data_IF_111637119164
#
_entry.id   IF_111637119164
#
_cell.length_a   1.000
_cell.length_b   1.000
_cell.length_c   1.000
_cell.angle_alpha   90.00
_cell.angle_beta   90.00
_cell.angle_gamma   90.00
#
_symmetry.space_group_name_H-M   'P 1'
#
loop_
_entity.id
_entity.type
_entity.pdbx_description
1 polymer ?
#
# COMPACT_ATOMS: atom_id res chain seq x y z
N UNK A 1 -3.65 -24.51 -3.78
CA UNK A 1 -4.49 -23.60 -3.43
C UNK A 1 -3.56 -22.54 -2.81
N UNK A 2 -2.38 -22.08 -3.94
CA UNK A 2 -1.58 -21.38 -3.37
C UNK A 2 -1.23 -20.12 -4.31
N UNK A 3 -2.06 -20.20 -5.66
CA UNK A 3 -1.74 -18.75 -6.61
C UNK A 3 -2.84 -17.81 -6.29
N UNK A 4 -3.51 -18.02 -5.25
CA UNK A 4 -4.69 -17.36 -4.41
C UNK A 4 -3.92 -15.88 -4.16
N UNK A 5 -3.15 -15.98 -2.73
CA UNK A 5 -2.51 -15.04 -2.14
C UNK A 5 -1.86 -13.89 -3.62
N UNK A 6 -1.11 -14.31 -3.76
CA UNK A 6 -0.47 -13.56 -5.27
C UNK A 6 -1.18 -12.51 -5.77
N UNK A 7 -2.36 -12.97 -6.44
CA UNK A 7 -3.41 -12.00 -7.23
C UNK A 7 -4.33 -11.57 -6.23
N UNK A 8 -4.43 -12.00 -4.54
CA UNK A 8 -4.94 -10.83 -3.19
C UNK A 8 -4.27 -10.15 -2.86
N UNK A 9 -2.92 -9.70 -3.03
CA UNK A 9 -2.08 -8.96 -2.66
C UNK A 9 -2.58 -7.61 -3.78
N UNK A 10 -2.48 -8.04 -4.77
CA UNK A 10 -2.73 -6.70 -5.64
C UNK A 10 -4.38 -5.92 -5.76
N UNK A 11 -5.23 -7.04 -5.92
CA UNK A 11 -6.50 -6.69 -5.58
C UNK A 11 -6.97 -6.26 -4.25
N UNK A 12 -6.48 -6.41 -3.41
CA UNK A 12 -6.68 -5.79 -1.52
C UNK A 12 -5.95 -4.77 -1.91
N UNK A 13 -4.62 -4.34 -2.59
CA UNK A 13 -4.06 -3.39 -2.27
C UNK A 13 -4.33 -2.24 -3.20
N UNK A 14 -5.07 -2.29 -4.20
CA UNK A 14 -5.75 -1.25 -5.24
C UNK A 14 -7.58 -1.30 -4.51
N UNK A 15 -7.99 -2.14 -3.63
CA UNK A 15 -8.62 -1.96 -2.86
C UNK A 15 -8.92 -0.98 -1.88
N UNK A 16 -7.85 -1.49 -1.34
CA UNK A 16 -7.11 -0.64 0.09
C UNK A 16 -6.96 1.18 -0.57
N UNK A 17 -6.14 1.10 -1.73
CA UNK A 17 -6.21 2.19 -2.13
C UNK A 17 -7.05 3.14 -2.10
N UNK A 18 -8.12 2.93 -3.76
CA UNK A 18 -9.26 3.31 -3.57
C UNK A 18 -10.11 3.75 -2.44
N UNK A 19 -10.23 3.51 -1.39
CA UNK A 19 -11.32 3.40 -0.55
C UNK A 19 -11.00 4.46 0.80
N UNK A 20 -9.48 4.55 0.59
CA UNK A 20 -8.42 5.35 1.63
C UNK A 20 -8.16 6.72 0.47
N UNK A 21 -8.02 6.49 -0.35
CA UNK A 21 -8.34 8.14 -1.53
C UNK A 21 -9.58 8.67 -1.11
N UNK A 22 -10.80 8.04 -1.28
CA UNK A 22 -11.78 8.52 -0.97
C UNK A 22 -12.35 8.42 0.16
N UNK A 23 -12.16 8.16 0.86
CA UNK A 23 -11.72 8.74 3.09
C UNK A 23 -11.29 10.07 2.91
N UNK A 24 -10.24 9.90 2.42
CA UNK A 24 -9.48 11.65 2.48
C UNK A 24 -10.04 12.44 2.12
N UNK A 25 -10.46 12.53 1.05
CA UNK A 25 -11.45 13.25 0.42
C UNK A 25 -12.48 13.73 0.92
N UNK A 26 -13.50 12.91 1.10
CA UNK A 26 -14.34 13.36 1.69
C UNK A 26 -14.21 14.04 3.40
N UNK A 27 -12.91 13.28 3.88
CA UNK A 27 -12.87 14.50 5.62
C UNK A 27 -12.05 15.31 4.83
N UNK A 28 -11.16 15.57 3.94
CA UNK A 28 -10.95 17.24 3.59
C UNK A 28 -11.78 17.61 3.04
N UNK A 29 -13.27 17.61 2.04
CA UNK A 29 -14.07 18.46 2.16
C UNK A 29 -14.85 18.35 3.06
N UNK A 30 -15.18 17.67 4.11
CA UNK A 30 -16.00 18.19 5.42
C UNK A 30 -14.93 18.86 6.22
N UNK A 31 -13.90 18.68 6.32
CA UNK A 31 -13.05 20.03 7.23
C UNK A 31 -12.87 21.23 7.05
N UNK A 32 -12.76 21.53 5.17
CA UNK A 32 -12.95 22.51 4.69
C UNK A 32 -13.91 23.36 4.04
N UNK A 33 -15.13 22.85 3.92
CA UNK A 33 -15.98 23.56 3.51
C UNK A 33 -17.15 24.17 4.36
N UNK A 34 -18.07 24.72 4.25
CA UNK A 34 -19.22 25.20 5.23
C UNK A 34 -19.76 24.09 5.52
N UNK A 35 -19.58 22.70 5.41
CA UNK A 35 -20.22 21.61 5.85
C UNK A 35 -20.43 21.44 7.63
N UNK A 36 -22.31 21.44 7.44
CA UNK A 36 -22.90 21.55 9.18
C UNK A 36 -21.57 20.18 9.45
N UNK A 37 -21.71 20.19 11.22
CA UNK A 37 -21.17 19.70 11.85
C UNK A 37 -21.56 18.36 12.54
N UNK A 38 -23.01 18.19 11.84
CA UNK A 38 -23.64 16.85 12.05
C UNK A 38 -23.85 16.11 10.18
N UNK A 39 -23.11 16.67 9.72
CA UNK A 39 -23.28 16.05 8.33
C UNK A 39 -22.72 14.82 8.01
N UNK A 40 -23.95 13.63 7.54
CA UNK A 40 -23.24 12.18 7.41
C UNK A 40 -22.42 11.78 6.60
N UNK A 41 -21.72 12.83 6.24
CA UNK A 41 -19.87 12.46 5.36
C UNK A 41 -19.18 12.09 6.20
N UNK A 42 -19.21 12.87 7.55
CA UNK A 42 -18.05 12.42 8.36
C UNK A 42 -18.19 10.55 8.92
N UNK A 43 -19.25 10.31 8.71
CA UNK A 43 -19.39 8.85 9.16
C UNK A 43 -19.13 7.76 8.18
N UNK A 44 -19.58 8.47 6.51
CA UNK A 44 -19.50 8.26 5.43
C UNK A 44 -17.75 7.74 5.25
N UNK A 45 -17.16 8.72 5.47
CA UNK A 45 -15.69 8.73 5.18
C UNK A 45 -14.53 8.40 6.61
N UNK A 46 -15.10 8.12 7.86
CA UNK A 46 -14.88 6.73 8.71
C UNK A 46 -15.35 5.53 8.42
N UNK A 47 -16.50 5.35 7.60
CA UNK A 47 -16.49 3.92 7.30
C UNK A 47 -15.76 3.47 6.36
N UNK A 48 -15.14 4.36 5.21
CA UNK A 48 -14.61 3.97 4.47
C UNK A 48 -13.05 3.96 4.80
N UNK A 49 -12.16 4.94 5.57
CA UNK A 49 -10.97 4.44 6.24
C UNK A 49 -10.97 3.32 7.30
N UNK A 50 -11.96 2.76 7.51
CA UNK A 50 -11.74 1.51 8.10
C UNK A 50 -11.89 0.30 7.58
N UNK A 51 -12.90 0.43 6.28
CA UNK A 51 -12.74 -0.96 5.55
C UNK A 51 -10.80 -0.88 4.67
N UNK A 52 -10.61 0.86 4.20
CA UNK A 52 -9.33 0.80 3.35
C UNK A 52 -8.36 0.10 4.39
N UNK A 53 -8.64 0.81 5.79
CA UNK A 53 -7.34 0.29 6.42
C UNK A 53 -7.33 -1.37 6.48
N UNK A 54 -8.68 -2.29 6.95
CA UNK A 54 -9.33 -3.40 6.81
C UNK A 54 -8.15 -4.57 5.66
N UNK A 55 -8.51 -3.71 4.59
CA UNK A 55 -7.65 -4.29 3.32
C UNK A 55 -6.33 -4.13 3.46
N UNK A 56 -6.21 -2.96 3.57
CA UNK A 56 -4.04 -2.75 4.16
C UNK A 56 -3.70 -3.88 4.60
N UNK A 57 -3.93 -4.09 6.13
CA UNK A 57 -3.83 -5.30 7.19
C UNK A 57 -3.57 -6.60 6.80
N UNK A 58 -4.86 -6.86 5.66
CA UNK A 58 -4.59 -7.72 4.61
C UNK A 58 -3.61 -8.33 3.71
N UNK A 59 -3.66 -7.03 2.95
CA UNK A 59 -2.09 -7.24 1.91
C UNK A 59 -0.81 -7.16 2.72
N UNK A 60 -1.11 -6.40 3.67
CA UNK A 60 0.16 -6.58 4.50
C UNK A 60 0.77 -7.66 5.46
N UNK A 61 -0.75 -8.95 5.50
CA UNK A 61 -0.40 -10.21 6.51
C UNK A 61 -0.13 -11.03 4.72
N UNK A 62 -0.81 -10.96 3.79
CA UNK A 62 -0.49 -11.73 2.61
C UNK A 62 1.15 -11.69 2.25
N UNK A 63 1.36 -10.02 1.69
CA UNK A 63 3.01 -9.73 1.96
C UNK A 63 3.41 -10.40 2.27
N UNK A 64 3.65 -10.21 4.20
CA UNK A 64 4.48 -10.89 5.12
C UNK A 64 4.52 -12.30 4.35
N UNK A 65 3.63 -13.38 4.81
CA UNK A 65 3.37 -14.95 4.36
C UNK A 65 4.61 -15.23 2.75
N UNK A 66 4.11 -14.29 1.85
CA UNK A 66 4.46 -14.64 0.48
C UNK A 66 6.38 -13.95 0.27
N UNK A 67 6.60 -12.79 1.16
CA UNK A 67 8.08 -12.36 1.06
C UNK A 67 8.92 -12.24 2.26
N UNK A 68 8.46 -12.82 3.33
CA UNK A 68 8.89 -13.16 4.45
C UNK A 68 10.03 -14.17 4.85
N UNK A 69 10.35 -14.73 5.33
CA UNK A 69 11.35 -15.64 5.92
C UNK A 69 10.49 -17.65 5.58
N UNK A 70 11.20 -18.06 4.74
CA UNK A 70 10.65 -19.27 4.97
C UNK A 70 10.41 -19.96 6.36
N UNK A 71 8.81 -20.48 6.90
CA UNK A 71 9.18 -21.24 8.01
C UNK A 71 10.17 -22.41 7.82
N UNK A 72 10.25 -22.55 9.19
CA UNK A 72 11.32 -24.41 9.05
C UNK A 72 10.50 -25.45 8.89
N UNK A 73 9.37 -25.37 8.80
CA UNK A 73 8.61 -26.37 8.41
C UNK A 73 8.13 -27.01 7.20
N UNK A 74 8.71 -26.15 6.18
CA UNK A 74 8.37 -25.53 4.78
C UNK A 74 9.00 -26.44 4.12
N UNK A 75 7.83 -27.58 2.73
CA UNK A 75 8.81 -28.18 2.30
C UNK A 75 9.74 -27.91 1.75
N UNK A 76 10.93 -28.93 1.23
CA UNK A 76 12.46 -28.78 0.65
C UNK A 76 12.18 -28.10 -1.08
N UNK A 77 10.72 -28.22 -1.72
CA UNK A 77 10.78 -27.72 -2.79
C UNK A 77 9.68 -26.03 -3.12
N UNK A 78 9.35 -25.75 -1.86
CA UNK A 78 8.67 -24.57 -1.14
C UNK A 78 9.64 -23.51 -1.82
N UNK A 79 10.65 -23.55 -1.34
CA UNK A 79 11.49 -22.26 -1.68
C UNK A 79 11.70 -21.81 -3.41
N UNK A 80 11.85 -22.88 -4.13
CA UNK A 80 11.63 -23.19 -5.93
C UNK A 80 10.43 -22.39 -5.95
N UNK A 81 9.31 -23.49 -5.51
CA UNK A 81 7.39 -22.86 -6.09
C UNK A 81 7.63 -21.39 -5.92
N UNK A 82 7.95 -21.09 -4.96
CA UNK A 82 7.46 -19.52 -3.97
C UNK A 82 7.98 -18.47 -5.27
N UNK A 83 9.38 -19.06 -5.80
CA UNK A 83 10.58 -17.91 -6.44
C UNK A 83 9.76 -17.85 -7.98
N UNK A 84 9.33 -18.92 -8.13
CA UNK A 84 8.74 -19.33 -9.28
C UNK A 84 7.36 -18.53 -9.45
N UNK A 85 6.42 -18.73 -8.27
CA UNK A 85 5.30 -18.00 -8.47
C UNK A 85 5.10 -16.43 -8.05
N UNK A 86 6.25 -15.95 -7.33
CA UNK A 86 6.37 -14.84 -7.46
C UNK A 86 7.38 -13.83 -8.61
N UNK A 87 7.83 -14.64 -9.76
CA UNK A 87 8.47 -14.08 -10.85
C UNK A 87 6.85 -14.42 -11.96
N UNK A 88 6.38 -15.02 -12.11
CA UNK A 88 5.31 -15.19 -12.76
C UNK A 88 3.91 -14.64 -12.73
N UNK A 89 3.65 -13.97 -11.32
CA UNK A 89 2.55 -13.09 -10.78
C UNK A 89 3.28 -12.00 -10.78
N UNK A 90 4.40 -11.70 -11.08
CA UNK A 90 5.04 -10.03 -11.13
C UNK A 90 4.71 -9.64 -10.38
N UNK A 91 5.19 -10.10 -9.05
CA UNK A 91 5.27 -9.46 -7.85
C UNK A 91 6.43 -8.93 -7.40
N UNK A 92 7.67 -9.63 -7.58
CA UNK A 92 9.35 -9.25 -7.83
C UNK A 92 9.19 -8.34 -9.27
N UNK A 93 10.71 -7.53 -8.60
CA UNK A 93 11.09 -6.95 -10.06
C UNK A 93 12.76 -7.72 -10.19
N UNK A 94 13.01 -7.41 -11.20
CA UNK A 94 14.30 -7.82 -11.68
C UNK A 94 15.57 -6.85 -12.01
N UNK A 95 15.27 -5.80 -12.07
CA UNK A 95 16.47 -4.63 -11.89
C UNK A 95 17.24 -4.47 -10.90
N UNK A 96 18.39 -3.95 -11.37
CA UNK A 96 19.35 -3.94 -10.03
C UNK A 96 20.51 -2.74 -9.85
N UNK A 97 19.67 -1.80 -11.02
CA UNK A 97 20.43 -0.61 -11.07
C UNK A 97 18.33 0.32 -10.63
N UNK A 98 19.14 2.01 -10.25
CA UNK A 98 17.81 2.65 -9.86
C UNK A 98 17.08 3.00 -11.47
N UNK A 99 17.91 3.13 -12.66
CA UNK A 99 17.07 3.02 -13.35
C UNK A 99 16.62 2.39 -13.95
N UNK A 100 17.18 0.81 -13.49
CA UNK A 100 16.35 -0.19 -14.20
C UNK A 100 14.95 -0.53 -13.57
N UNK A 101 15.02 -0.67 -12.11
CA UNK A 101 13.91 -0.28 -11.28
C UNK A 101 12.85 1.01 -11.75
N UNK A 102 13.41 1.68 -12.00
CA UNK A 102 12.68 3.40 -12.46
C UNK A 102 11.93 2.63 -13.91
N UNK A 103 12.26 2.31 -14.75
CA UNK A 103 11.80 1.86 -16.29
C UNK A 103 11.13 0.62 -15.95
N UNK A 104 11.14 -0.19 -15.22
CA UNK A 104 10.29 -1.21 -14.55
C UNK A 104 9.38 -0.90 -14.01
N UNK A 105 9.29 -0.24 -12.59
CA UNK A 105 8.21 -0.11 -11.92
C UNK A 105 7.39 1.19 -12.60
N UNK A 106 7.92 2.18 -13.81
CA UNK A 106 6.83 2.72 -13.91
C UNK A 106 6.12 2.65 -15.60
N UNK A 107 6.34 1.19 -16.11
CA UNK A 107 5.45 1.13 -17.27
C UNK A 107 4.71 -0.12 -16.34
N UNK A 108 5.07 -0.62 -15.43
CA UNK A 108 4.15 -1.63 -14.46
C UNK A 108 2.53 -1.42 -14.10
N UNK A 109 1.64 -2.14 -14.65
CA UNK A 109 0.36 -1.74 -14.79
C UNK A 109 -0.58 -1.70 -13.40
N UNK A 110 -0.04 -2.23 -12.46
CA UNK A 110 -0.24 -2.05 -10.55
C UNK A 110 0.10 -1.10 -10.25
N UNK A 111 1.40 -0.67 -10.47
CA UNK A 111 2.12 0.83 -9.63
C UNK A 111 0.95 1.71 -10.51
N UNK A 112 1.46 1.82 -11.43
CA UNK A 112 1.03 2.94 -12.46
C UNK A 112 -0.49 3.21 -11.53
N UNK A 113 -1.27 2.64 -11.11
CA UNK A 113 -2.34 3.32 -10.42
C UNK A 113 -2.55 3.29 -9.39
N UNK A 114 -1.78 3.61 -8.87
CA UNK A 114 -0.99 3.64 -7.07
C UNK A 114 -0.35 4.78 -7.20
N UNK A 115 0.78 5.14 -8.09
CA UNK A 115 1.73 6.18 -8.10
C UNK A 115 2.05 6.92 -8.84
N UNK A 116 2.71 7.81 -8.98
CA UNK A 116 3.06 8.61 -10.44
C UNK A 116 4.12 8.50 -10.48
N UNK A 117 5.40 8.30 -11.71
CA UNK A 117 6.48 8.28 -11.82
C UNK A 117 7.41 9.16 -10.94
N UNK A 118 6.85 10.24 -11.10
CA UNK A 118 7.76 11.61 -9.55
C UNK A 118 7.88 10.84 -8.50
N UNK A 119 6.76 9.73 -7.71
CA UNK A 119 6.38 9.33 -6.40
C UNK A 119 7.58 8.14 -6.96
N UNK A 120 7.49 7.21 -7.32
CA UNK A 120 8.30 5.72 -7.78
C UNK A 120 9.83 6.27 -7.56
N UNK A 121 10.30 7.62 -8.73
CA UNK A 121 11.53 7.83 -8.50
C UNK A 121 11.93 8.24 -6.89
N UNK A 122 11.33 9.05 -6.21
CA UNK A 122 11.71 9.83 -4.97
C UNK A 122 11.48 8.55 -4.21
N UNK A 123 11.26 7.75 -3.93
CA UNK A 123 11.10 6.17 -3.48
C UNK A 123 12.05 5.66 -3.54
N UNK A 124 12.10 5.21 -4.87
CA UNK A 124 13.47 4.51 -5.43
C UNK A 124 14.83 5.43 -4.96
N UNK A 125 15.33 6.80 -5.02
CA UNK A 125 16.05 7.27 -4.56
C UNK A 125 16.33 7.68 -2.79
N UNK A 126 15.48 7.30 -2.04
CA UNK A 126 15.22 7.46 -0.80
C UNK A 126 15.28 5.82 0.09
N UNK A 127 15.54 4.86 -0.74
CA UNK A 127 15.17 3.33 -0.50
C UNK A 127 16.34 2.35 -0.85
N UNK A 128 16.75 2.83 -2.14
CA UNK A 128 17.17 2.05 -2.91
C UNK A 128 18.66 1.27 -2.06
N UNK A 129 19.30 2.15 -1.60
CA UNK A 129 20.54 2.14 -0.96
C UNK A 129 20.77 0.95 0.35
N UNK A 130 19.69 1.82 0.82
CA UNK A 130 18.93 0.45 2.52
C UNK A 130 18.83 -0.45 2.36
N UNK A 131 17.84 -1.12 0.80
CA UNK A 131 17.85 -2.24 0.71
C UNK A 131 18.62 -3.34 -0.23
N UNK A 132 19.72 -2.57 -1.09
CA UNK A 132 20.82 -3.17 -0.94
C UNK A 132 21.62 -3.76 -0.09
N UNK A 133 21.83 -2.65 0.58
CA UNK A 133 22.64 -3.45 1.73
C UNK A 133 22.27 -3.81 3.13
N UNK A 134 21.16 -3.63 3.56
CA UNK A 134 20.60 -4.32 4.31
C UNK A 134 19.65 -5.94 4.30
N UNK A 135 19.35 -6.52 5.43
CA UNK A 135 18.32 -7.79 5.21
C UNK A 135 17.37 -8.31 4.23
N UNK A 136 16.97 -7.11 3.54
CA UNK A 136 15.87 -7.19 2.99
C UNK A 136 15.86 -7.38 1.58
N UNK A 137 15.58 -8.52 0.64
CA UNK A 137 15.74 -8.46 -0.89
C UNK A 137 15.39 -7.40 -1.41
N UNK A 138 16.29 -6.75 -2.20
CA UNK A 138 15.96 -5.59 -3.21
C UNK A 138 14.49 -5.90 -4.19
N UNK A 139 14.56 -7.38 -4.86
CA UNK A 139 13.34 -8.10 -5.63
C UNK A 139 12.20 -7.53 -4.84
N UNK A 140 11.95 -7.25 -4.07
CA UNK A 140 10.54 -7.19 -3.14
C UNK A 140 10.60 -5.80 -2.46
N UNK A 141 11.19 -4.96 -3.64
CA UNK A 141 11.05 -2.81 -3.72
C UNK A 141 9.48 -2.88 -3.99
N UNK A 142 9.06 -3.15 -4.98
CA UNK A 142 7.66 -2.96 -5.69
C UNK A 142 6.61 -2.83 -4.98
N UNK A 143 6.52 -4.50 -3.89
CA UNK A 143 5.55 -4.43 -2.81
C UNK A 143 5.82 -3.88 -1.83
N UNK A 144 6.89 -3.43 -1.47
CA UNK A 144 7.35 -2.65 0.10
C UNK A 144 7.01 -1.42 -0.60
N UNK A 145 7.17 -0.68 -1.63
CA UNK A 145 6.48 0.96 -2.16
C UNK A 145 5.24 0.89 -2.48
N UNK A 146 4.83 -0.08 -2.30
CA UNK A 146 2.72 -0.23 -2.63
C UNK A 146 2.63 -0.25 -0.90
N UNK A 147 2.93 -1.03 -0.31
CA UNK A 147 2.38 -0.93 1.09
C UNK A 147 2.40 0.83 2.05
N UNK A 148 4.10 0.90 2.09
CA UNK A 148 4.40 2.00 2.42
C UNK A 148 3.69 2.95 2.00
N UNK A 149 3.16 3.45 0.55
CA UNK A 149 2.41 4.40 -0.13
C UNK A 149 0.97 4.22 0.86
N UNK A 150 0.06 3.05 1.19
CA UNK A 150 -0.72 2.22 1.81
C UNK A 150 -0.85 3.03 2.79
N UNK A 151 0.57 2.88 3.81
CA UNK A 151 0.17 3.11 5.18
C UNK A 151 0.27 4.91 5.17
N UNK A 152 1.56 5.80 3.94
CA UNK A 152 1.47 7.19 4.45
C UNK A 152 -0.24 7.16 3.90
N UNK A 153 -1.41 6.99 3.41
CA UNK A 153 -2.50 7.49 2.82
C UNK A 153 -3.39 7.00 4.43
N UNK A 154 -2.81 5.84 4.97
CA UNK A 154 -3.36 5.51 6.12
C UNK A 154 -3.62 6.31 7.12
N UNK A 155 -2.26 6.84 7.55
CA UNK A 155 -1.60 7.91 8.24
C UNK A 155 -2.23 8.96 8.34
N UNK A 156 -2.21 9.44 6.75
CA UNK A 156 -3.20 10.79 6.23
C UNK A 156 -4.37 10.82 7.10
N UNK A 157 -5.20 10.22 6.12
CA UNK A 157 -6.56 9.70 6.95
C UNK A 157 -7.15 9.82 8.30
N UNK A 158 -5.74 8.80 8.94
CA UNK A 158 -6.07 9.24 10.48
C UNK A 158 -6.28 10.30 10.66
N UNK A 159 -5.32 11.09 10.53
CA UNK A 159 -5.03 12.96 11.20
C UNK A 159 -6.25 13.29 10.77
N UNK A 160 -6.31 13.58 9.37
CA UNK A 160 -7.82 13.78 9.12
C UNK A 160 -8.52 13.79 9.88
N UNK A 161 -9.40 12.48 10.25
CA UNK A 161 -10.13 11.94 10.71
C UNK A 161 -10.05 12.60 12.18
N UNK A 162 -9.03 12.48 12.96
CA UNK A 162 -9.06 13.78 14.13
C UNK A 162 -9.28 14.91 13.84
N UNK A 163 -9.18 16.04 12.79
CA UNK A 163 -9.11 17.42 12.80
C UNK A 163 -11.04 17.28 12.26
N UNK A 164 -11.55 16.00 11.79
CA UNK A 164 -13.11 16.33 11.50
C UNK A 164 -13.48 16.09 12.57
N UNK A 165 -13.34 15.28 13.31
CA UNK A 165 -13.80 14.68 14.33
C UNK A 165 -14.12 15.67 15.18
N UNK A 166 -12.90 16.96 15.66
CA UNK A 166 -13.11 18.31 16.67
C UNK A 166 -13.83 18.79 15.61
N UNK A 167 -14.32 19.51 14.80
CA UNK A 167 -15.17 20.03 13.36
C UNK A 167 -16.89 19.60 14.19
N UNK A 168 -16.99 17.91 14.09
CA UNK A 168 -18.16 17.33 14.82
C UNK A 168 -18.46 17.63 16.02
N UNK A 169 -17.59 17.89 16.98
CA UNK A 169 -17.79 18.16 17.86
C UNK A 169 -18.02 19.61 18.67
N UNK A 170 -17.92 20.57 17.01
CA UNK A 170 -17.96 21.96 17.42
C UNK A 170 -16.82 22.74 18.09
N UNK A 171 -15.39 21.79 17.96
CA UNK A 171 -14.24 22.50 18.45
C UNK A 171 -13.49 22.68 17.63
N UNK A 172 -12.36 23.81 17.99
CA UNK A 172 -11.55 24.47 16.82
C UNK A 172 -10.32 23.54 16.28
N UNK A 173 -10.46 23.29 15.24
CA UNK A 173 -9.46 23.28 13.97
C UNK A 173 -8.64 23.18 13.99
#
# INVERSE_FOLDING_TARGET
MQVQIEREIFIRSSRSFTVLTEAIQIFRDYVQNSTASNDPEYYRARNFLKEGKAFYEQSLQDAKKLLGPIPIYAAKDFEGWRSQALVENKIVVSGQTIEELQAELTVDDFVKTMMSAEEIEAYLKACFDKQKSGKRKLSNIKIRMVLDKLTSLLAEGQELQKTAQRKQQGLPI
#
